data_IF_309618201295
#
_entry.id   IF_309618201295
#
_cell.length_a   1.000
_cell.length_b   1.000
_cell.length_c   1.000
_cell.angle_alpha   90.00
_cell.angle_beta   90.00
_cell.angle_gamma   90.00
#
_symmetry.space_group_name_H-M   'P 1'
#
loop_
_entity.id
_entity.type
_entity.pdbx_description
1 polymer ?
#
# COMPACT_ATOMS: atom_id res chain seq x y z
N UNK A 1 -10.05 18.95 -4.32
CA UNK A 1 -10.23 17.40 -4.26
C UNK A 1 -9.02 16.95 -3.55
N UNK A 2 -9.16 15.97 -2.80
CA UNK A 2 -8.31 15.77 -1.52
C UNK A 2 -8.14 14.10 -1.95
N UNK A 3 -6.99 13.79 -1.65
CA UNK A 3 -6.10 12.15 -2.56
C UNK A 3 -5.70 11.86 -1.41
N UNK A 4 -5.96 10.57 -0.54
CA UNK A 4 -5.01 9.56 0.25
C UNK A 4 -4.17 8.59 -0.75
N UNK A 5 -2.78 8.76 -0.50
CA UNK A 5 -2.44 7.84 -1.18
C UNK A 5 -1.71 7.22 -0.43
N UNK A 6 -1.86 5.70 -0.56
CA UNK A 6 -1.38 4.22 0.53
C UNK A 6 -0.48 3.96 -0.12
N UNK A 7 0.81 3.77 0.88
CA UNK A 7 1.72 2.36 0.19
C UNK A 7 2.96 2.44 0.98
N UNK A 8 3.60 1.28 1.44
CA UNK A 8 4.46 0.75 1.61
C UNK A 8 6.38 1.72 1.65
N UNK A 9 6.48 2.57 0.85
CA UNK A 9 7.48 2.93 -0.44
C UNK A 9 7.63 4.20 -0.16
N UNK A 10 7.90 5.13 0.18
CA UNK A 10 7.68 6.63 0.34
C UNK A 10 9.12 7.18 0.53
N UNK A 11 9.49 8.62 0.85
CA UNK A 11 10.93 9.05 0.65
C UNK A 11 10.60 9.27 2.27
N UNK A 12 12.30 8.57 3.15
CA UNK A 12 13.40 8.77 2.74
C UNK A 12 13.83 7.51 2.04
N UNK A 13 12.79 6.80 2.06
CA UNK A 13 13.64 5.58 1.23
C UNK A 13 13.49 5.85 -0.43
N UNK A 14 14.94 5.03 -0.77
CA UNK A 14 15.86 5.50 -2.20
C UNK A 14 15.49 4.25 -3.03
N UNK A 15 14.46 3.39 -2.92
CA UNK A 15 14.10 3.03 -4.25
C UNK A 15 12.81 3.29 -5.18
N UNK A 16 12.67 2.47 -6.58
CA UNK A 16 12.23 3.19 -7.49
C UNK A 16 11.17 3.08 -7.18
N UNK A 17 9.95 2.53 -6.17
CA UNK A 17 8.37 2.44 -5.62
C UNK A 17 8.24 3.97 -4.66
N UNK A 18 9.27 4.51 -4.13
CA UNK A 18 9.54 5.73 -3.75
C UNK A 18 9.29 7.00 -4.83
N UNK A 19 10.21 6.45 -5.54
CA UNK A 19 10.63 7.99 -6.46
C UNK A 19 8.99 8.07 -7.18
N UNK A 20 8.52 6.83 -7.86
CA UNK A 20 6.95 6.70 -8.62
C UNK A 20 6.15 7.50 -7.56
N UNK A 21 5.83 7.17 -6.67
CA UNK A 21 4.71 7.53 -5.79
C UNK A 21 4.62 9.29 -5.85
N UNK A 22 6.22 9.65 -5.24
CA UNK A 22 6.84 10.66 -5.46
C UNK A 22 6.16 11.49 -6.06
N UNK A 23 6.51 11.11 -7.56
CA UNK A 23 6.50 11.50 -8.96
C UNK A 23 4.78 11.69 -9.24
N UNK A 24 4.07 10.64 -8.47
CA UNK A 24 2.75 10.92 -9.03
C UNK A 24 1.91 11.29 -7.56
N UNK A 25 1.96 12.08 -6.71
CA UNK A 25 1.81 12.39 -5.67
C UNK A 25 2.14 14.34 -6.15
N UNK A 26 3.10 14.55 -6.35
CA UNK A 26 3.94 15.64 -7.15
C UNK A 26 2.76 16.10 -8.37
N UNK A 27 2.39 15.12 -9.36
CA UNK A 27 1.40 15.89 -10.46
C UNK A 27 0.43 15.68 -9.71
N UNK A 28 -0.22 14.93 -9.18
CA UNK A 28 -1.64 15.37 -8.17
C UNK A 28 -1.49 16.79 -8.00
N UNK A 29 -0.31 17.32 -7.24
CA UNK A 29 -0.41 18.75 -6.26
C UNK A 29 -0.24 19.41 -7.61
N UNK A 30 0.60 19.21 -8.70
CA UNK A 30 0.66 20.01 -10.06
C UNK A 30 -0.65 20.52 -10.23
N UNK A 31 -1.73 19.44 -10.56
CA UNK A 31 -3.38 19.41 -11.06
C UNK A 31 -4.05 20.19 -9.56
N UNK A 32 -3.70 20.43 -8.85
CA UNK A 32 -4.17 21.50 -7.73
C UNK A 32 -5.36 20.39 -6.83
N UNK A 33 -4.74 19.25 -7.00
CA UNK A 33 -5.30 18.08 -5.53
C UNK A 33 -4.45 18.45 -4.25
N UNK A 34 -4.82 18.01 -3.03
CA UNK A 34 -4.35 17.68 -1.90
C UNK A 34 -4.25 17.12 -1.87
N UNK A 35 -2.38 16.09 -1.54
CA UNK A 35 -2.16 14.97 -1.44
C UNK A 35 -2.06 14.88 -0.12
N UNK A 36 -2.34 13.38 0.38
CA UNK A 36 -1.71 12.82 1.51
C UNK A 36 -1.54 11.78 1.32
N UNK A 37 -0.25 11.28 2.09
CA UNK A 37 0.55 9.99 1.58
C UNK A 37 0.50 9.36 3.06
N UNK A 38 -0.11 8.42 3.49
CA UNK A 38 0.01 7.68 4.31
C UNK A 38 0.74 5.91 4.13
N UNK A 39 2.04 6.43 5.07
CA UNK A 39 3.03 5.30 5.01
C UNK A 39 3.31 4.63 6.60
N UNK A 40 3.78 2.99 6.37
CA UNK A 40 4.32 2.57 7.63
C UNK A 40 5.84 2.99 7.79
N UNK A 41 6.17 3.19 8.98
CA UNK A 41 7.37 3.45 9.10
C UNK A 41 7.78 2.37 10.33
N UNK A 42 9.01 1.75 10.50
CA UNK A 42 10.06 1.35 11.57
C UNK A 42 10.60 2.09 12.74
N UNK A 43 10.80 3.26 12.20
CA UNK A 43 11.93 4.08 12.64
C UNK A 43 11.20 4.87 13.72
N UNK A 44 10.02 5.49 13.73
CA UNK A 44 9.45 6.36 14.63
C UNK A 44 9.26 5.84 14.94
N UNK A 45 9.58 6.50 16.75
CA UNK A 45 9.44 6.00 17.91
C UNK A 45 8.35 6.45 18.56
N UNK A 46 7.50 7.37 18.03
CA UNK A 46 6.09 7.39 18.38
C UNK A 46 5.32 6.82 17.88
N UNK A 47 3.77 6.72 17.85
CA UNK A 47 2.69 6.14 17.12
C UNK A 47 2.75 6.62 15.92
N UNK A 48 2.28 7.90 15.52
CA UNK A 48 2.55 8.63 14.54
C UNK A 48 3.37 9.63 14.10
N UNK A 49 3.56 10.17 13.30
CA UNK A 49 4.30 11.55 12.70
C UNK A 49 3.75 12.33 11.55
N UNK A 50 3.30 13.00 11.69
CA UNK A 50 2.95 14.13 10.45
C UNK A 50 3.92 14.92 9.90
N UNK A 51 4.16 14.83 8.64
CA UNK A 51 5.43 15.64 8.03
C UNK A 51 4.45 15.97 6.74
N UNK A 52 5.82 16.86 5.62
CA UNK A 52 5.73 17.29 4.62
C UNK A 52 6.42 17.36 4.11
N UNK A 53 6.24 17.36 2.28
CA UNK A 53 7.74 17.33 1.91
C UNK A 53 7.02 17.99 0.19
N UNK A 54 7.34 18.93 -0.38
CA UNK A 54 6.30 19.38 -1.79
C UNK A 54 5.32 19.76 -1.40
N UNK A 55 4.87 20.14 -0.48
CA UNK A 55 3.51 20.47 -0.26
C UNK A 55 2.39 19.17 -0.15
N UNK A 56 2.94 18.02 -0.10
CA UNK A 56 2.10 16.58 0.28
C UNK A 56 2.27 16.60 1.77
N UNK A 57 1.23 16.35 2.16
CA UNK A 57 1.25 15.38 3.32
C UNK A 57 1.11 14.26 3.61
N UNK A 58 2.64 14.19 5.02
CA UNK A 58 2.80 12.59 5.24
C UNK A 58 2.01 12.14 6.29
N UNK A 59 1.76 10.98 6.63
CA UNK A 59 1.59 10.48 7.43
C UNK A 59 2.58 9.10 7.69
N UNK A 60 2.98 8.68 8.54
CA UNK A 60 4.21 7.79 8.61
C UNK A 60 3.32 7.24 10.11
N UNK A 61 3.00 6.11 9.86
CA UNK A 61 2.41 5.11 11.20
C UNK A 61 3.48 4.40 11.58
N UNK A 62 3.70 4.10 12.82
CA UNK A 62 4.65 3.46 13.37
C UNK A 62 4.43 2.22 13.03
N UNK A 63 4.98 0.79 12.80
CA UNK A 63 4.95 -0.60 12.35
C UNK A 63 5.96 -1.27 12.54
N UNK A 64 5.72 -2.81 12.55
CA UNK A 64 7.00 -3.46 12.77
C UNK A 64 7.81 -3.52 11.98
N UNK A 65 9.35 -3.67 12.41
CA UNK A 65 10.11 -3.73 10.77
C UNK A 65 10.13 -4.92 9.69
N UNK A 66 10.06 -4.49 8.37
CA UNK A 66 9.48 -5.81 7.71
C UNK A 66 10.99 -5.70 6.40
N UNK A 67 11.86 -5.01 6.20
CA UNK A 67 12.80 -4.19 5.51
C UNK A 67 14.37 -5.00 6.16
N UNK A 68 15.07 -5.08 5.40
CA UNK A 68 16.37 -5.21 5.99
C UNK A 68 16.42 -6.69 7.24
N UNK A 69 15.33 -7.20 7.22
CA UNK A 69 15.51 -8.56 8.18
C UNK A 69 15.21 -9.97 7.78
N UNK A 70 15.40 -11.04 8.21
CA UNK A 70 15.18 -12.21 7.40
C UNK A 70 14.22 -12.84 7.19
N UNK A 71 14.09 -13.54 5.90
CA UNK A 71 12.37 -13.59 5.47
C UNK A 71 11.27 -13.80 6.17
N UNK A 72 11.33 -14.99 7.13
CA UNK A 72 10.30 -15.49 8.10
C UNK A 72 9.80 -13.84 8.97
N UNK A 73 11.24 -13.40 9.11
CA UNK A 73 10.59 -11.70 10.20
C UNK A 73 10.14 -10.30 9.03
N UNK A 74 10.41 -10.77 7.85
CA UNK A 74 9.67 -10.06 6.56
C UNK A 74 8.56 -10.37 6.69
N UNK A 75 7.81 -11.76 6.69
CA UNK A 75 6.53 -11.93 6.28
C UNK A 75 5.99 -11.60 7.62
N UNK A 76 6.24 -11.58 8.42
CA UNK A 76 5.40 -11.39 9.62
C UNK A 76 5.18 -9.89 9.74
N UNK A 77 6.05 -9.11 9.98
CA UNK A 77 6.16 -7.64 9.52
C UNK A 77 5.04 -7.04 8.70
N UNK A 78 4.91 -7.66 7.61
CA UNK A 78 4.43 -7.37 6.73
C UNK A 78 2.64 -7.15 7.03
N UNK A 79 2.78 -8.93 7.08
CA UNK A 79 1.50 -9.10 8.00
C UNK A 79 1.07 -8.12 8.96
N UNK A 80 1.66 -7.96 10.36
CA UNK A 80 1.09 -7.14 11.24
C UNK A 80 0.90 -5.87 10.70
N UNK A 81 1.83 -5.32 9.65
CA UNK A 81 2.07 -4.20 9.44
C UNK A 81 0.37 -3.34 9.07
N UNK A 82 -0.35 -3.53 8.26
CA UNK A 82 -1.72 -3.25 8.25
C UNK A 82 -2.30 -3.13 9.48
N UNK A 83 -2.37 -3.56 10.59
CA UNK A 83 -3.55 -3.53 11.66
C UNK A 83 -2.13 -2.50 12.37
N UNK A 84 -0.91 -2.82 12.63
CA UNK A 84 -0.20 -1.31 13.14
C UNK A 84 -0.45 -0.36 12.30
N UNK A 85 -0.61 -0.46 11.50
CA UNK A 85 -0.90 0.51 10.65
C UNK A 85 -2.29 1.64 11.30
N UNK A 86 -3.40 1.02 11.05
CA UNK A 86 -4.57 0.78 11.58
C UNK A 86 -5.19 1.64 12.53
N UNK A 87 -4.43 0.91 14.41
CA UNK A 87 -4.17 1.14 15.06
C UNK A 87 -3.94 2.53 15.28
N UNK A 88 -2.71 2.99 15.04
CA UNK A 88 -1.76 3.91 15.25
C UNK A 88 -2.82 5.59 13.84
N UNK A 89 -3.15 5.14 12.95
CA UNK A 89 -3.95 5.53 12.08
C UNK A 89 -5.19 6.23 13.76
N UNK A 90 -5.90 5.26 13.54
CA UNK A 90 -7.30 5.95 14.52
C UNK A 90 -7.08 6.72 15.57
N UNK A 91 -5.71 6.57 16.25
CA UNK A 91 -4.81 7.75 17.34
C UNK A 91 -4.24 9.14 16.99
N UNK A 92 -4.55 9.00 15.23
CA UNK A 92 -3.65 10.07 15.11
C UNK A 92 -4.91 11.37 14.83
N UNK A 93 -4.75 12.71 14.45
CA UNK A 93 -5.69 14.18 14.16
C UNK A 93 -5.75 13.70 13.15
N UNK A 94 -6.04 13.01 12.26
CA UNK A 94 -6.02 12.91 10.66
C UNK A 94 -7.71 12.70 10.75
N UNK A 95 -8.43 13.30 9.86
CA UNK A 95 -9.57 12.66 9.57
C UNK A 95 -9.57 11.66 8.66
N UNK A 96 -9.66 9.97 8.87
CA UNK A 96 -9.63 9.44 7.79
C UNK A 96 -11.44 9.88 6.89
N UNK A 97 -12.33 10.17 7.46
CA UNK A 97 -13.27 10.57 6.01
C UNK A 97 -13.37 12.15 5.21
N UNK A 98 -12.14 12.14 5.48
CA UNK A 98 -12.43 13.65 4.52
C UNK A 98 -11.68 13.55 2.86
N UNK A 99 -11.43 11.94 2.69
CA UNK A 99 -10.63 11.50 1.14
C UNK A 99 -11.72 11.75 0.16
N UNK A 100 -11.41 12.25 -1.12
CA UNK A 100 -12.29 12.21 -2.36
C UNK A 100 -12.16 11.10 -3.02
N UNK A 101 -10.87 10.43 -2.65
CA UNK A 101 -10.35 8.96 -3.73
C UNK A 101 -9.43 8.68 -3.05
N UNK A 102 -8.94 7.50 -2.88
CA UNK A 102 -7.50 6.55 -2.41
C UNK A 102 -6.98 6.25 -3.75
N UNK A 103 -5.92 5.89 -3.76
CA UNK A 103 -4.67 5.68 -4.52
C UNK A 103 -3.77 4.42 -3.53
N UNK A 104 -4.10 3.28 -4.05
CA UNK A 104 -3.26 1.98 -3.38
C UNK A 104 -2.26 1.51 -4.17
N UNK A 105 -0.71 2.45 -4.13
CA UNK A 105 -0.05 1.95 -5.00
C UNK A 105 1.00 0.54 -3.72
N UNK A 106 1.16 -0.62 -4.74
CA UNK A 106 1.21 -1.50 -3.60
C UNK A 106 2.34 -2.84 -4.45
N UNK A 107 3.44 -2.71 -3.89
CA UNK A 107 4.37 -3.60 -4.18
C UNK A 107 3.89 -4.79 -2.86
N UNK A 108 3.67 -4.58 -1.70
CA UNK A 108 3.41 -5.60 -0.65
C UNK A 108 1.82 -5.74 -0.94
N UNK A 109 1.11 -6.84 -1.25
CA UNK A 109 -0.40 -7.36 -1.01
C UNK A 109 -1.04 -6.63 0.28
N UNK A 110 -0.53 -6.56 1.51
CA UNK A 110 -0.81 -6.29 2.97
C UNK A 110 -1.68 -5.39 3.34
N UNK A 111 -1.47 -4.41 2.22
CA UNK A 111 -2.28 -3.16 1.96
C UNK A 111 -3.53 -2.92 1.78
N UNK A 112 -4.11 -4.11 2.03
CA UNK A 112 -5.53 -4.34 1.26
C UNK A 112 -6.30 -3.94 2.98
N UNK A 113 -6.69 -3.93 4.24
CA UNK A 113 -7.02 -3.29 5.61
C UNK A 113 -7.06 -1.95 5.45
N UNK A 114 -5.81 -1.66 5.55
CA UNK A 114 -5.33 0.10 5.26
C UNK A 114 -6.21 0.67 4.54
N UNK A 115 -6.62 0.20 3.20
CA UNK A 115 -7.43 0.28 1.80
C UNK A 115 -8.89 0.55 2.30
N UNK A 116 -9.40 -0.18 2.58
CA UNK A 116 -10.74 -0.83 3.23
C UNK A 116 -11.36 0.01 3.99
N UNK A 117 -10.28 0.52 5.20
CA UNK A 117 -10.94 1.21 6.45
C UNK A 117 -10.80 2.79 5.66
N UNK A 118 -9.78 3.51 4.80
CA UNK A 118 -10.10 4.57 4.50
C UNK A 118 -10.89 4.88 3.70
N UNK A 119 -11.14 3.70 2.62
CA UNK A 119 -12.48 3.84 1.42
C UNK A 119 -13.40 3.65 2.05
N UNK A 120 -13.79 3.39 3.13
CA UNK A 120 -15.04 3.24 4.24
C UNK A 120 -15.25 4.20 4.81
N UNK A 121 -14.43 4.70 5.47
CA UNK A 121 -14.46 6.06 5.93
C UNK A 121 -15.02 7.41 5.27
N UNK A 122 -14.18 7.45 4.34
CA UNK A 122 -14.55 8.53 3.37
C UNK A 122 -15.39 8.23 2.21
N UNK A 123 -15.94 7.40 1.73
CA UNK A 123 -17.00 6.92 1.36
C UNK A 123 -17.07 7.06 -0.40
N UNK A 124 -15.37 6.93 -0.53
CA UNK A 124 -14.99 7.47 -2.27
C UNK A 124 -13.96 5.84 -2.87
N UNK A 125 -13.70 6.09 -3.92
CA UNK A 125 -13.17 5.27 -4.70
C UNK A 125 -12.00 4.70 -4.60
N UNK A 126 -11.34 3.87 -4.69
CA UNK A 126 -9.67 3.59 -4.51
C UNK A 126 -9.20 2.38 -5.92
N UNK A 127 -8.14 3.65 -6.17
CA UNK A 127 -7.73 2.57 -7.38
C UNK A 127 -6.38 1.95 -6.99
N UNK A 128 -6.10 1.04 -7.22
CA UNK A 128 -5.22 -0.23 -7.21
C UNK A 128 -4.00 0.39 -8.28
N UNK A 129 -3.02 0.46 -8.02
CA UNK A 129 -1.99 0.44 -8.71
C UNK A 129 -1.13 -0.99 -8.22
N UNK A 130 -0.89 -1.80 -9.56
CA UNK A 130 -0.37 -3.37 -9.09
C UNK A 130 0.74 -2.91 -9.50
N UNK A 131 1.80 -2.92 -8.50
CA UNK A 131 3.33 -3.14 -9.56
C UNK A 131 4.02 -4.13 -10.03
N UNK A 132 3.91 -5.82 -8.92
CA UNK A 132 4.19 -6.72 -9.25
C UNK A 132 3.07 -7.59 -8.86
N UNK A 133 2.80 -8.73 -9.51
CA UNK A 133 1.79 -9.70 -9.66
C UNK A 133 2.58 -10.81 -8.59
N UNK A 134 2.26 -10.80 -6.92
CA UNK A 134 2.74 -11.33 -5.96
C UNK A 134 1.50 -12.40 -5.76
N UNK A 135 1.43 -13.91 -5.24
CA UNK A 135 2.49 -14.72 -5.28
C UNK A 135 2.71 -15.11 -6.64
N UNK A 136 2.13 -14.52 -7.85
CA UNK A 136 2.63 -15.21 -9.01
C UNK A 136 4.26 -15.69 -9.84
N UNK A 137 4.72 -14.01 -9.37
CA UNK A 137 6.21 -13.91 -9.81
C UNK A 137 7.08 -14.92 -9.02
N UNK A 138 6.59 -14.96 -8.17
CA UNK A 138 7.65 -16.37 -6.59
C UNK A 138 6.85 -17.73 -7.21
N UNK A 139 5.68 -18.07 -7.67
CA UNK A 139 6.05 -19.37 -8.57
C UNK A 139 6.80 -19.00 -9.49
N UNK A 140 6.84 -18.53 -10.42
CA UNK A 140 7.45 -18.40 -12.12
C UNK A 140 8.79 -18.41 -11.47
N UNK A 141 9.50 -18.33 -10.68
CA UNK A 141 10.85 -18.15 -10.01
C UNK A 141 10.88 -19.13 -9.10
N UNK A 142 10.08 -20.07 -8.74
CA UNK A 142 10.33 -21.96 -8.00
C UNK A 142 10.54 -21.52 -6.45
N UNK A 143 9.64 -20.00 -6.04
CA UNK A 143 10.03 -19.96 -4.15
C UNK A 143 9.12 -20.65 -3.75
N UNK A 144 8.17 -20.23 -4.62
CA UNK A 144 6.68 -21.05 -3.63
C UNK A 144 6.00 -22.12 -5.10
N UNK A 145 5.82 -23.12 -4.19
CA UNK A 145 4.87 -23.96 -5.23
C UNK A 145 3.50 -23.72 -4.76
N UNK A 146 2.43 -23.46 -5.84
CA UNK A 146 1.15 -23.71 -6.07
C UNK A 146 0.38 -24.33 -5.02
N UNK A 147 1.04 -25.37 -5.08
CA UNK A 147 0.09 -26.57 -4.01
C UNK A 147 0.43 -26.71 -2.67
N UNK A 148 0.95 -25.72 -2.03
CA UNK A 148 1.54 -25.21 -0.03
C UNK A 148 0.64 -24.43 0.14
N UNK A 149 0.58 -24.49 0.99
CA UNK A 149 0.09 -23.43 2.03
C UNK A 149 0.62 -22.31 2.31
N UNK A 150 1.43 -22.16 2.10
CA UNK A 150 1.73 -20.34 1.47
C UNK A 150 1.46 -19.73 0.55
N UNK A 151 1.04 -20.54 -0.42
CA UNK A 151 0.62 -19.84 -1.65
C UNK A 151 -1.17 -19.32 -1.71
N UNK A 152 -1.55 -20.69 -0.64
CA UNK A 152 -3.17 -20.75 -0.51
C UNK A 152 -3.15 -19.19 0.29
N UNK A 153 -2.33 -19.02 1.69
CA UNK A 153 -2.45 -18.02 2.07
C UNK A 153 -1.99 -16.83 1.50
N UNK A 154 -1.10 -16.45 0.61
CA UNK A 154 -0.70 -15.06 0.28
C UNK A 154 -1.85 -15.10 -1.23
N UNK A 155 -1.98 -15.92 -1.91
CA UNK A 155 -3.21 -15.85 -2.83
C UNK A 155 -4.70 -15.16 -2.27
N UNK A 156 -5.05 -15.38 -0.97
CA UNK A 156 -5.87 -15.00 -0.24
C UNK A 156 -6.13 -13.81 0.20
N UNK A 157 -4.68 -13.01 0.65
CA UNK A 157 -4.30 -12.18 0.98
C UNK A 157 -4.96 -11.12 -0.07
N UNK A 158 -3.94 -11.32 -1.30
CA UNK A 158 -4.48 -11.16 -3.15
C UNK A 158 -5.18 -10.66 -3.13
N UNK A 159 -6.25 -11.62 -3.05
CA UNK A 159 -7.78 -11.64 -3.43
C UNK A 159 -8.33 -10.15 -2.46
N UNK A 160 -8.34 -10.36 -1.16
CA UNK A 160 -8.71 -9.49 -0.52
C UNK A 160 -8.20 -7.92 -0.98
N UNK A 161 -6.56 -7.77 -1.12
CA UNK A 161 -6.25 -6.27 -1.46
C UNK A 161 -6.98 -6.14 -2.72
N UNK A 162 -7.28 -7.03 -3.97
CA UNK A 162 -7.44 -6.55 -5.00
C UNK A 162 -9.55 -6.10 -4.85
N UNK A 163 -10.30 -6.72 -3.83
CA UNK A 163 -11.39 -6.79 -3.33
C UNK A 163 -11.44 -4.95 -3.04
N UNK A 164 -10.71 -4.76 -1.89
CA UNK A 164 -11.04 -3.30 -1.81
C UNK A 164 -10.80 -2.30 -3.25
N UNK A 165 -10.03 -2.36 -4.15
CA UNK A 165 -10.17 -1.78 -5.25
C UNK A 165 -11.68 -1.52 -6.10
N UNK A 166 -11.38 -0.66 -6.57
CA UNK A 166 -12.66 0.15 -7.85
C UNK A 166 -12.06 -0.33 -9.35
N UNK A 167 -11.11 0.14 -9.16
CA UNK A 167 -10.48 0.06 -10.71
C UNK A 167 -8.47 -0.70 -10.50
N UNK A 168 -7.96 -1.49 -10.89
CA UNK A 168 -6.96 -1.94 -11.20
C UNK A 168 -6.07 -1.27 -11.86
N UNK A 169 -5.14 -0.96 -11.60
CA UNK A 169 -4.17 -0.44 -12.54
C UNK A 169 -2.85 -1.84 -12.72
N UNK A 170 -2.50 -1.98 -13.70
CA UNK A 170 -1.59 -2.69 -14.11
C UNK A 170 -0.28 -2.18 -15.07
N UNK A 171 0.84 -2.37 -14.85
CA UNK A 171 1.69 -1.96 -15.83
C UNK A 171 2.39 -1.91 -17.37
N UNK A 172 1.63 -3.48 -17.49
CA UNK A 172 2.14 -4.09 -18.58
C UNK A 172 0.76 -4.86 -19.62
N UNK A 173 0.81 -4.61 -20.99
CA UNK A 173 -0.03 -5.22 -21.21
C UNK A 173 -0.27 -7.04 -21.21
N UNK A 174 1.32 -7.18 -20.73
CA UNK A 174 1.48 -8.66 -20.67
C UNK A 174 0.81 -9.26 -19.57
N UNK A 175 0.52 -8.28 -18.02
CA UNK A 175 -0.08 -7.88 -17.08
C UNK A 175 -1.74 -8.71 -16.96
N UNK A 176 -2.36 -7.97 -18.18
CA UNK A 176 -3.51 -8.41 -18.04
C UNK A 176 -4.05 -9.91 -18.28
N UNK A 177 -3.19 -10.65 -18.62
CA UNK A 177 -3.45 -12.12 -19.12
C UNK A 177 -4.08 -13.00 -17.57
N UNK A 178 -3.11 -12.42 -16.80
CA UNK A 178 -3.25 -12.64 -15.37
C UNK A 178 -4.89 -12.83 -14.64
N UNK A 179 -5.20 -11.52 -15.07
CA UNK A 179 -6.64 -11.01 -14.52
C UNK A 179 -7.77 -11.73 -15.81
N UNK A 180 -7.37 -11.65 -16.68
CA UNK A 180 -8.43 -12.96 -17.48
C UNK A 180 -8.60 -14.37 -17.02
N UNK A 181 -7.44 -14.90 -16.63
CA UNK A 181 -7.74 -16.01 -16.37
C UNK A 181 -8.22 -16.55 -15.20
N UNK A 182 -8.98 -15.59 -14.54
CA UNK A 182 -9.32 -15.72 -12.67
C UNK A 182 -11.02 -15.72 -13.07
#
# INVERSE_FOLDING_TARGET
MKIAIITDSFPPLNNSGAVQVMDLALEFIRQGMQVTVITPSSEIIVNFLIDSIENIQIIRLKSPKFRDVSYIRRVIGEFLMPFSMIYNLKRSSVSISQFDGVVTYAPSIFLGPVAKIIKKNSKCKNYLIIRDIFPQWAVDLGLINHNRAPYIFFKLVEKYLYSTANIIGIQTLANMRYFQKG
#
